data_IF_273455362273
#
_entry.id   IF_273455362273
#
_cell.length_a   1.000
_cell.length_b   1.000
_cell.length_c   1.000
_cell.angle_alpha   90.00
_cell.angle_beta   90.00
_cell.angle_gamma   90.00
#
_symmetry.space_group_name_H-M   'P 1'
#
loop_
_entity.id
_entity.type
_entity.pdbx_description
1 polymer ?
#
# COMPACT_ATOMS: atom_id res chain seq x y z
N UNK A 1 4.54 33.11 -2.96
CA UNK A 1 5.04 31.82 -3.63
C UNK A 1 5.17 30.15 -2.79
N UNK A 2 4.67 30.63 -1.41
CA UNK A 2 4.52 29.63 -0.16
C UNK A 2 3.41 28.67 -0.28
N UNK A 3 2.46 29.26 -1.34
CA UNK A 3 1.51 28.16 -1.66
C UNK A 3 1.62 26.77 -2.58
N UNK A 4 2.64 26.62 -3.59
CA UNK A 4 3.18 25.46 -4.45
C UNK A 4 4.00 24.50 -3.35
N UNK A 5 4.79 24.81 -2.63
CA UNK A 5 5.90 24.24 -1.09
C UNK A 5 5.04 23.07 -1.06
N UNK A 6 3.68 23.88 0.20
CA UNK A 6 2.37 23.51 0.90
C UNK A 6 1.83 22.64 0.23
N UNK A 7 1.15 23.07 -1.09
CA UNK A 7 0.03 21.96 -1.66
C UNK A 7 1.07 20.86 -1.84
N UNK A 8 2.85 20.96 -2.55
CA UNK A 8 2.98 19.45 -2.65
C UNK A 8 3.32 18.94 -1.63
N UNK A 9 3.56 19.54 -0.37
CA UNK A 9 3.84 18.76 0.66
C UNK A 9 2.64 17.95 1.19
N UNK A 10 1.41 18.82 1.27
CA UNK A 10 0.08 18.08 1.46
C UNK A 10 -0.79 16.84 0.54
N UNK A 11 0.22 17.11 -0.53
CA UNK A 11 0.02 15.93 -1.35
C UNK A 11 0.96 14.48 -1.58
N UNK A 12 1.74 14.76 -0.73
CA UNK A 12 3.16 13.58 -0.02
C UNK A 12 2.29 13.13 0.19
N UNK A 13 1.69 13.49 1.57
CA UNK A 13 1.20 12.78 3.17
C UNK A 13 -0.49 12.18 2.72
N UNK A 14 -1.43 12.89 1.62
CA UNK A 14 -2.24 12.18 1.05
C UNK A 14 -1.91 10.94 -0.23
N UNK A 15 -0.74 11.33 -0.87
CA UNK A 15 0.03 9.67 -1.56
C UNK A 15 0.10 8.91 -0.52
N UNK A 16 1.04 9.03 0.50
CA UNK A 16 1.01 7.83 1.57
C UNK A 16 0.32 7.25 2.43
N UNK A 17 -0.60 8.01 2.49
CA UNK A 17 -2.00 7.65 2.91
C UNK A 17 -2.99 6.79 2.26
N UNK A 18 -2.54 6.74 0.65
CA UNK A 18 -3.40 5.90 -0.35
C UNK A 18 -2.77 4.95 -0.42
N UNK A 19 -1.16 4.58 -0.43
CA UNK A 19 -0.28 3.89 -0.34
C UNK A 19 -0.76 2.91 0.76
N UNK A 20 -0.54 3.42 1.95
CA UNK A 20 -0.70 2.68 2.83
C UNK A 20 -2.05 2.18 2.99
N UNK A 21 -2.85 2.59 2.59
CA UNK A 21 -4.59 1.82 2.64
C UNK A 21 -4.69 0.98 1.75
N UNK A 22 -3.71 0.87 0.30
CA UNK A 22 -3.26 -0.39 -0.58
C UNK A 22 -2.58 -1.61 -0.17
N UNK A 23 -1.86 -0.66 0.73
CA UNK A 23 -0.90 -2.25 1.83
C UNK A 23 -1.58 -2.46 2.75
N UNK A 24 -2.47 -2.05 3.62
CA UNK A 24 -3.00 -3.11 4.51
C UNK A 24 -4.39 -3.48 4.01
N UNK A 25 -4.94 -3.07 2.65
CA UNK A 25 -5.59 -4.29 2.26
C UNK A 25 -5.08 -5.52 1.47
N UNK A 26 -4.08 -5.34 0.68
CA UNK A 26 -3.07 -6.48 0.34
C UNK A 26 -3.13 -7.42 1.56
N UNK A 27 -2.20 -6.89 2.41
CA UNK A 27 -2.08 -7.64 3.83
C UNK A 27 -3.01 -8.79 4.38
N UNK A 28 -4.65 -7.70 3.98
CA UNK A 28 -5.79 -8.16 4.64
C UNK A 28 -6.17 -9.47 3.50
N UNK A 29 -6.12 -9.49 2.40
CA UNK A 29 -6.31 -10.74 1.69
C UNK A 29 -5.39 -11.64 1.09
N UNK A 30 -3.75 -11.52 1.79
CA UNK A 30 -2.84 -12.56 2.42
C UNK A 30 -3.61 -13.19 3.46
N UNK A 31 -4.07 -12.55 4.69
CA UNK A 31 -4.78 -13.12 5.70
C UNK A 31 -5.49 -14.34 5.38
N UNK A 32 -6.55 -13.26 4.48
CA UNK A 32 -7.32 -14.59 4.66
C UNK A 32 -7.24 -15.55 3.85
N UNK A 33 -6.15 -15.66 2.50
CA UNK A 33 -5.46 -16.52 1.80
C UNK A 33 -5.47 -17.65 2.55
N UNK A 34 -4.34 -17.13 3.46
CA UNK A 34 -3.95 -17.81 4.40
C UNK A 34 -4.61 -18.83 5.10
N UNK A 35 -5.19 -18.09 5.79
CA UNK A 35 -6.79 -19.03 6.85
C UNK A 35 -7.17 -19.42 6.12
N UNK A 36 -7.82 -19.29 4.61
CA UNK A 36 -8.56 -20.52 3.98
C UNK A 36 -7.90 -21.51 3.35
N UNK A 37 -6.71 -21.43 3.09
CA UNK A 37 -5.53 -22.42 2.76
C UNK A 37 -5.72 -23.40 4.31
N UNK A 38 -5.53 -22.65 5.25
CA UNK A 38 -5.18 -23.52 6.63
C UNK A 38 -6.65 -24.31 6.91
N UNK A 39 -7.57 -23.74 6.16
CA UNK A 39 -8.87 -24.31 6.66
C UNK A 39 -8.89 -25.66 5.89
N UNK A 40 -8.46 -25.20 4.48
CA UNK A 40 -8.12 -26.49 3.34
C UNK A 40 -7.31 -27.69 3.81
N UNK A 41 -6.36 -27.36 4.48
CA UNK A 41 -5.36 -28.71 4.91
C UNK A 41 -6.02 -29.30 5.89
N UNK A 42 -6.12 -29.00 6.98
CA UNK A 42 -7.10 -28.90 8.38
C UNK A 42 -8.18 -29.89 7.55
N UNK A 43 -9.10 -29.65 6.70
CA UNK A 43 -10.38 -30.70 5.83
C UNK A 43 -9.32 -31.80 5.56
N UNK A 44 -8.46 -31.93 4.63
CA UNK A 44 -7.87 -32.86 3.86
C UNK A 44 -7.23 -33.92 5.04
N UNK A 45 -6.60 -33.18 6.31
CA UNK A 45 -6.05 -33.69 7.53
C UNK A 45 -6.71 -34.94 7.77
N UNK A 46 -7.97 -34.28 8.44
CA UNK A 46 -9.30 -34.94 8.88
C UNK A 46 -9.79 -35.71 7.67
N UNK A 47 -9.86 -35.91 6.67
CA UNK A 47 -10.58 -36.83 5.98
C UNK A 47 -9.80 -37.56 5.76
N UNK A 48 -8.53 -37.80 6.22
CA UNK A 48 -7.70 -39.01 6.01
C UNK A 48 -7.62 -39.59 7.60
N UNK A 49 -7.72 -38.95 8.31
CA UNK A 49 -7.55 -39.51 9.49
C UNK A 49 -8.40 -40.87 10.11
N UNK A 50 -8.27 -41.59 10.93
CA UNK A 50 -8.97 -42.88 11.64
C UNK A 50 -9.92 -41.90 12.40
N UNK A 51 -11.25 -42.57 12.33
CA UNK A 51 -12.83 -42.48 12.88
C UNK A 51 -13.14 -40.83 12.22
N UNK A 52 -12.46 -40.44 11.07
CA UNK A 52 -13.11 -39.67 10.22
C UNK A 52 -14.53 -40.26 10.05
N UNK A 53 -15.60 -39.07 9.91
CA UNK A 53 -16.70 -39.15 8.72
C UNK A 53 -16.78 -39.17 7.49
N UNK A 54 -15.65 -38.79 7.03
CA UNK A 54 -15.39 -39.15 5.48
C UNK A 54 -16.02 -40.29 4.64
N UNK A 55 -15.74 -41.67 5.46
CA UNK A 55 -16.60 -42.50 4.21
C UNK A 55 -17.62 -42.52 4.67
N UNK A 56 -18.45 -41.83 5.08
CA UNK A 56 -20.27 -41.26 5.53
C UNK A 56 -20.48 -40.11 4.36
N UNK A 57 -19.90 -39.46 4.42
CA UNK A 57 -19.77 -38.22 3.97
C UNK A 57 -18.41 -37.21 2.75
N UNK A 58 -18.44 -38.14 1.99
CA UNK A 58 -16.74 -38.05 1.20
C UNK A 58 -17.00 -36.54 0.44
N UNK A 59 -18.46 -36.35 -0.12
CA UNK A 59 -18.78 -34.82 -0.98
C UNK A 59 -18.74 -34.06 0.05
N UNK A 60 -18.95 -33.99 1.20
CA UNK A 60 -19.01 -33.00 1.99
C UNK A 60 -17.91 -32.43 2.30
N UNK A 61 -17.07 -32.96 2.73
CA UNK A 61 -15.24 -32.93 2.78
C UNK A 61 -14.79 -32.16 1.31
N UNK A 62 -15.20 -32.67 -0.18
CA UNK A 62 -14.88 -32.61 -1.01
C UNK A 62 -15.24 -30.90 -1.46
N UNK A 63 -16.43 -30.86 -0.99
CA UNK A 63 -17.40 -29.72 -1.13
C UNK A 63 -16.30 -28.45 -0.40
N UNK A 64 -16.25 -28.57 0.51
CA UNK A 64 -15.52 -27.84 1.34
C UNK A 64 -14.17 -27.30 1.44
N UNK A 65 -13.33 -28.71 1.34
CA UNK A 65 -12.12 -28.06 0.46
C UNK A 65 -12.08 -27.42 -0.55
N UNK A 66 -12.89 -28.03 -1.63
CA UNK A 66 -12.65 -26.83 -2.89
C UNK A 66 -13.18 -25.52 -2.67
N UNK A 67 -14.62 -25.35 -1.64
CA UNK A 67 -14.65 -24.31 -1.51
C UNK A 67 -13.75 -22.85 -0.72
N UNK A 68 -13.11 -23.80 0.51
CA UNK A 68 -11.87 -22.99 0.81
C UNK A 68 -11.09 -22.78 -0.25
N UNK A 69 -10.51 -23.59 -0.99
CA UNK A 69 -9.27 -23.38 -1.77
C UNK A 69 -9.86 -22.11 -2.56
N UNK A 70 -11.03 -22.35 -3.22
CA UNK A 70 -11.87 -20.75 -4.38
C UNK A 70 -11.32 -20.27 -3.65
N UNK A 71 -11.80 -19.42 -2.12
CA UNK A 71 -11.46 -18.74 -1.79
C UNK A 71 -10.46 -18.35 -1.06
N UNK A 72 -9.19 -19.07 -1.20
CA UNK A 72 -8.10 -19.01 -1.20
C UNK A 72 -7.38 -18.18 -3.05
N UNK A 73 -7.61 -18.81 -3.64
CA UNK A 73 -7.44 -18.30 -4.85
C UNK A 73 -8.16 -16.82 -5.53
N UNK A 74 -9.04 -17.03 -4.80
CA UNK A 74 -9.79 -15.29 -4.96
C UNK A 74 -9.18 -14.64 -4.08
N UNK A 75 -8.89 -14.69 -2.79
CA UNK A 75 -8.46 -13.74 -2.07
C UNK A 75 -6.61 -13.22 -2.54
N UNK A 76 -5.96 -14.50 -2.72
CA UNK A 76 -4.68 -14.33 -3.17
C UNK A 76 -4.69 -13.64 -4.97
N UNK A 77 -5.96 -13.37 -5.89
CA UNK A 77 -6.42 -12.54 -6.91
C UNK A 77 -6.33 -11.05 -6.55
N UNK A 78 -7.09 -10.84 -5.70
CA UNK A 78 -7.55 -9.68 -4.80
C UNK A 78 -5.99 -9.02 -4.16
N UNK A 79 -5.64 -9.76 -3.96
CA UNK A 79 -3.97 -9.28 -3.04
C UNK A 79 -3.03 -9.23 -4.49
N UNK A 80 -3.18 -10.00 -5.41
CA UNK A 80 -2.22 -9.45 -6.42
C UNK A 80 -2.58 -8.34 -7.13
N UNK A 81 -3.76 -7.80 -7.28
CA UNK A 81 -4.45 -6.86 -7.66
C UNK A 81 -4.34 -5.37 -7.12
N UNK A 82 -4.27 -5.66 -5.62
CA UNK A 82 -3.98 -4.52 -4.57
C UNK A 82 -2.52 -4.26 -4.63
N UNK A 83 -1.47 -5.54 -4.77
CA UNK A 83 -0.31 -5.25 -5.48
C UNK A 83 0.02 -4.37 -6.61
N UNK A 84 -0.73 -4.46 -7.19
CA UNK A 84 -0.56 -3.74 -8.69
C UNK A 84 -0.87 -1.76 -8.11
N UNK A 85 -1.71 -2.01 -7.62
CA UNK A 85 -2.04 -0.38 -6.86
C UNK A 85 -1.13 0.15 -6.19
N UNK A 86 -0.67 -0.82 -5.37
CA UNK A 86 0.68 -0.54 -4.67
C UNK A 86 1.92 0.20 -4.98
N UNK A 87 2.25 -0.76 -6.24
CA UNK A 87 3.34 -0.63 -6.85
C UNK A 87 2.99 1.19 -7.97
N UNK A 88 1.41 1.59 -8.42
CA UNK A 88 1.42 2.62 -8.78
C UNK A 88 1.46 3.96 -7.99
N UNK A 89 0.71 3.50 -6.74
CA UNK A 89 0.87 4.54 -5.80
C UNK A 89 2.16 4.75 -5.33
N UNK A 90 3.21 4.25 -5.09
CA UNK A 90 4.83 4.00 -4.78
C UNK A 90 5.08 4.80 -6.03
N UNK A 91 5.13 4.44 -7.41
CA UNK A 91 5.24 5.79 -8.25
C UNK A 91 4.83 6.78 -8.23
N UNK A 92 3.70 7.12 -8.05
CA UNK A 92 2.69 8.47 -7.68
C UNK A 92 3.79 9.21 -6.28
N UNK A 93 3.89 8.87 -5.43
CA UNK A 93 4.55 9.23 -3.94
C UNK A 93 5.63 9.23 -4.71
N UNK A 94 6.62 8.72 -5.27
CA UNK A 94 8.30 8.94 -5.37
C UNK A 94 8.03 10.11 -6.72
N UNK A 95 6.83 10.70 -7.29
CA UNK A 95 7.24 11.72 -8.40
C UNK A 95 6.69 12.87 -7.57
N UNK A 96 5.87 13.15 -6.15
CA UNK A 96 5.35 14.15 -5.69
C UNK A 96 6.42 14.59 -4.73
N UNK A 97 7.05 13.47 -4.31
CA UNK A 97 8.22 14.09 -3.51
C UNK A 97 9.35 14.57 -4.27
N UNK A 98 9.45 13.92 -5.28
CA UNK A 98 11.16 14.92 -6.31
C UNK A 98 10.03 16.31 -6.61
N UNK A 99 8.84 16.42 -7.00
CA UNK A 99 8.54 17.81 -7.19
C UNK A 99 8.67 18.55 -5.93
N UNK A 100 8.32 18.29 -5.01
CA UNK A 100 8.44 18.92 -3.65
C UNK A 100 9.78 18.90 -2.78
N UNK A 101 10.90 17.94 -3.22
CA UNK A 101 12.09 18.40 -2.63
C UNK A 101 12.94 19.53 -4.07
N UNK A 102 12.67 20.03 -4.79
CA UNK A 102 12.79 20.64 -5.84
C UNK A 102 12.14 21.87 -5.81
N UNK A 103 10.97 22.23 -5.65
CA UNK A 103 9.68 23.31 -5.13
C UNK A 103 10.63 24.09 -4.02
N UNK A 104 10.82 23.29 -2.73
CA UNK A 104 12.09 23.47 -1.44
C UNK A 104 12.57 23.84 -1.81
N UNK A 105 13.93 23.57 -2.26
CA UNK A 105 15.44 23.86 -3.17
C UNK A 105 15.45 25.24 -3.70
N UNK A 106 14.11 25.39 -4.76
CA UNK A 106 13.75 26.79 -5.29
C UNK A 106 13.69 27.95 -4.10
N UNK A 107 12.56 27.81 -3.06
CA UNK A 107 11.89 28.74 -2.77
C UNK A 107 13.31 28.95 -0.96
N UNK A 108 14.38 28.03 -0.78
CA UNK A 108 15.36 27.93 -0.04
C UNK A 108 16.15 29.41 -0.68
N UNK A 109 16.38 29.08 -2.00
CA UNK A 109 17.66 29.77 -3.30
C UNK A 109 16.76 31.25 -2.92
N UNK A 110 15.76 31.47 -3.74
CA UNK A 110 14.79 32.77 -3.58
C UNK A 110 14.71 33.37 -2.56
N UNK A 111 14.71 32.73 -0.93
CA UNK A 111 14.66 33.34 0.12
C UNK A 111 16.27 33.89 0.60
N UNK A 112 17.46 33.04 -0.02
CA UNK A 112 18.77 33.80 0.54
C UNK A 112 19.41 34.68 -0.84
N UNK A 113 18.85 34.38 -1.97
CA UNK A 113 18.95 35.71 -3.00
C UNK A 113 18.30 36.74 -2.35
N UNK A 114 16.76 37.02 -1.98
CA UNK A 114 16.54 38.34 -0.97
C UNK A 114 17.00 38.73 0.23
N UNK A 115 17.50 37.47 1.01
CA UNK A 115 18.18 38.01 1.89
C UNK A 115 19.51 38.73 1.29
N UNK A 116 20.41 38.18 0.88
CA UNK A 116 21.41 38.92 0.45
C UNK A 116 21.17 39.96 -0.44
N UNK A 117 20.22 40.49 -0.80
CA UNK A 117 19.45 42.24 -1.41
C UNK A 117 19.16 43.02 -0.40
N UNK A 118 18.75 42.28 0.47
CA UNK A 118 18.46 43.52 1.52
C UNK A 118 19.81 44.13 2.16
N UNK A 119 20.56 43.15 2.41
CA UNK A 119 21.91 43.40 3.09
C UNK A 119 22.75 44.21 2.45
N UNK A 120 22.53 44.31 0.83
CA UNK A 120 23.57 44.87 -0.07
C UNK A 120 22.41 46.63 0.13
N UNK A 121 21.53 46.41 0.11
CA UNK A 121 20.36 47.84 0.19
C UNK A 121 20.74 48.51 1.22
N UNK A 122 20.70 48.09 2.30
CA UNK A 122 20.40 48.22 3.77
C UNK A 122 22.42 49.28 3.90
N UNK A 123 23.47 48.46 3.25
CA UNK A 123 24.79 48.85 2.80
C UNK A 123 24.76 49.72 2.01
N UNK A 124 23.74 50.48 1.02
CA UNK A 124 23.94 51.41 0.13
C UNK A 124 22.89 52.47 0.79
N UNK A 125 22.31 52.19 1.44
CA UNK A 125 21.16 54.02 2.52
C UNK A 125 21.68 54.18 3.50
N UNK A 126 23.28 54.00 3.70
CA UNK A 126 24.00 54.05 4.73
C UNK A 126 25.42 55.19 4.40
#
# INVERSE_FOLDING_TARGET
>A
MTDRKNRLKKLVEVQEQLKALHETRRAGFLAEANAAGQEAEVLADRFDAEGSLAGLFPELYHNRIAGALRRQDESLEKARLEAAKVATATARTNMVERAYKAARRDDERRRGDRERLEIIEQKRGR
#
